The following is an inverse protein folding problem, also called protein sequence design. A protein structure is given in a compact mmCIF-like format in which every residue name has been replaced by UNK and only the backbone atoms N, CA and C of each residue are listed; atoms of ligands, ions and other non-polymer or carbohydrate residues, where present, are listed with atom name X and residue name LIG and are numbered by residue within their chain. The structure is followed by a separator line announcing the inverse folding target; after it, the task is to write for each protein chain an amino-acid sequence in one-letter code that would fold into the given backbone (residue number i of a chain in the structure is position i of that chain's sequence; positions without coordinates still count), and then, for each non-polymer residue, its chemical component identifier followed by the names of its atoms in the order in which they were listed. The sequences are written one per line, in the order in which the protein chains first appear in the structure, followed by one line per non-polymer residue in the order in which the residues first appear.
data_IF_697651820764
#
_entry.id   IF_697651820764
#
_cell.length_a   1.000
_cell.length_b   1.000
_cell.length_c   1.000
_cell.angle_alpha   90.00
_cell.angle_beta   90.00
_cell.angle_gamma   90.00
#
_symmetry.space_group_name_H-M   'P 1'
#
loop_
_entity.id
_entity.type
_entity.pdbx_description
1 polymer ?
#
# COMPACT_ATOMS: atom_id res chain seq x y z
N UNK A 1 -5.79 7.85 -4.43
CA UNK A 1 -4.92 8.51 -5.14
C UNK A 1 -5.15 8.97 -6.64
N UNK A 2 -4.68 9.86 -6.87
CA UNK A 2 -5.21 10.73 -8.18
C UNK A 2 -4.06 11.05 -9.34
N UNK A 3 -4.28 10.79 -10.37
CA UNK A 3 -3.55 11.04 -11.65
C UNK A 3 -4.60 11.09 -12.91
N UNK A 4 -4.16 11.55 -14.13
CA UNK A 4 -4.45 12.05 -15.42
C UNK A 4 -4.98 10.72 -15.97
N UNK A 5 -3.87 9.64 -15.59
CA UNK A 5 -3.87 8.41 -16.30
C UNK A 5 -4.76 7.32 -15.36
N UNK A 6 -5.82 6.97 -16.31
CA UNK A 6 -6.73 6.39 -15.36
C UNK A 6 -6.35 4.85 -15.45
N UNK A 7 -5.10 3.97 -16.01
CA UNK A 7 -4.81 3.10 -16.00
C UNK A 7 -3.91 2.89 -15.11
N UNK A 8 -3.01 3.98 -14.75
CA UNK A 8 -2.00 3.97 -13.63
C UNK A 8 -2.59 4.25 -12.35
N UNK A 9 -3.57 5.16 -12.21
CA UNK A 9 -4.33 5.11 -10.72
C UNK A 9 -4.56 3.95 -10.25
N UNK A 10 -5.39 3.06 -11.46
CA UNK A 10 -6.55 1.72 -10.81
C UNK A 10 -5.42 0.90 -10.71
N UNK A 11 -4.10 0.44 -11.35
CA UNK A 11 -2.93 -0.27 -10.82
C UNK A 11 -2.62 0.27 -10.12
N UNK A 12 -2.13 1.32 -9.58
CA UNK A 12 -1.46 1.64 -8.14
C UNK A 12 -2.62 1.70 -6.88
N UNK A 13 -3.85 1.53 -6.83
CA UNK A 13 -4.61 1.21 -6.02
C UNK A 13 -4.63 -0.21 -5.86
N UNK A 14 -4.74 -0.78 -7.17
CA UNK A 14 -5.19 -2.36 -6.40
C UNK A 14 -3.65 -3.54 -6.63
N UNK A 15 -1.94 -2.75 -6.86
CA UNK A 15 -0.76 -2.68 -6.33
C UNK A 15 -0.69 -2.10 -4.71
N UNK A 16 -1.08 -1.19 -4.11
CA UNK A 16 -1.60 -0.79 -3.09
C UNK A 16 -1.86 -1.99 -1.86
N UNK A 17 -3.33 -2.62 -2.39
CA UNK A 17 -3.79 -3.79 -1.41
C UNK A 17 -3.01 -4.88 -2.22
N UNK A 18 -2.90 -5.08 -2.88
CA UNK A 18 -1.71 -6.37 -3.41
C UNK A 18 -0.53 -6.40 -1.83
N UNK A 19 0.09 -5.26 -2.62
CA UNK A 19 1.24 -5.22 -1.40
C UNK A 19 0.95 -4.94 -0.01
N UNK A 20 -0.25 -5.00 0.24
CA UNK A 20 -0.02 -5.33 2.27
C UNK A 20 -0.32 -7.04 2.50
N UNK A 21 -0.16 -7.92 1.62
CA UNK A 21 -0.15 -9.42 1.81
C UNK A 21 1.57 -9.31 2.78
N UNK A 22 1.34 -10.21 3.91
CA UNK A 22 0.12 -10.78 4.05
C UNK A 22 -1.73 -10.66 4.94
N UNK A 23 -1.43 -9.13 4.89
CA UNK A 23 -2.44 -8.77 5.04
C UNK A 23 -3.50 -8.74 4.14
N UNK A 24 -5.03 -8.67 4.83
CA UNK A 24 -5.68 -8.50 3.72
C UNK A 24 -6.71 -7.02 4.27
N UNK A 25 -6.79 -6.26 3.14
CA UNK A 25 -7.41 -4.97 3.68
C UNK A 25 -9.15 -4.92 3.25
N UNK A 26 -9.91 -5.09 4.81
CA UNK A 26 -11.14 -5.05 5.46
C UNK A 26 -11.98 -4.15 4.89
N UNK A 27 -11.56 -2.74 4.47
CA UNK A 27 -12.21 -1.61 3.68
C UNK A 27 -12.74 -1.45 2.25
N UNK A 28 -13.53 -0.56 2.09
CA UNK A 28 -13.92 -0.31 0.62
C UNK A 28 -12.75 0.07 -0.54
N UNK A 29 -12.42 -0.49 -1.17
CA UNK A 29 -11.19 -0.51 -2.23
C UNK A 29 -12.27 0.07 -3.57
N UNK A 30 -11.48 1.20 -4.20
CA UNK A 30 -12.39 1.89 -5.59
C UNK A 30 -11.39 1.77 -6.40
N UNK A 31 -11.01 0.96 -7.36
CA UNK A 31 -9.64 1.35 -8.18
C UNK A 31 -9.81 2.85 -9.39
N UNK A 32 -11.17 2.98 -9.16
CA UNK A 32 -11.11 4.24 -10.55
C UNK A 32 -12.40 4.65 -9.85
N UNK A 33 -12.76 5.79 -9.70
CA UNK A 33 -13.95 6.30 -8.65
C UNK A 33 -14.61 7.01 -10.39
N UNK A 34 -15.57 6.41 -10.88
CA UNK A 34 -16.86 7.19 -11.85
C UNK A 34 -16.52 8.71 -12.06
N UNK A 35 -16.06 9.97 -12.92
CA UNK A 35 -16.36 10.94 -13.21
C UNK A 35 -17.86 11.61 -12.55
N UNK A 36 -18.63 11.07 -13.62
CA UNK A 36 -19.90 11.40 -13.85
C UNK A 36 -20.95 10.83 -12.53
N UNK A 37 -20.59 10.07 -11.90
CA UNK A 37 -21.42 9.38 -10.88
C UNK A 37 -22.06 10.61 -9.92
N UNK A 38 -23.13 10.92 -10.25
CA UNK A 38 -23.81 12.25 -9.15
C UNK A 38 -23.25 11.81 -7.87
N UNK A 39 -23.42 12.76 -7.01
CA UNK A 39 -22.77 12.71 -5.60
C UNK A 39 -21.30 11.68 -4.91
N UNK A 40 -21.37 11.13 -6.11
CA UNK A 40 -19.58 10.40 -5.92
C UNK A 40 -18.81 10.88 -4.53
N UNK A 41 -18.38 12.11 -4.51
CA UNK A 41 -18.12 12.76 -3.75
C UNK A 41 -18.43 12.59 -2.46
N UNK A 42 -19.30 12.04 -1.71
CA UNK A 42 -19.89 11.87 -0.36
C UNK A 42 -19.34 10.09 -0.26
N UNK A 43 -18.54 8.95 -1.10
CA UNK A 43 -18.08 8.81 -0.91
C UNK A 43 -16.38 8.82 0.15
N UNK A 44 -15.96 10.38 0.24
CA UNK A 44 -15.00 10.67 0.54
C UNK A 44 -15.22 11.30 1.78
N UNK A 45 -16.02 11.12 2.43
CA UNK A 45 -16.87 11.56 3.73
C UNK A 45 -16.79 10.42 4.57
N UNK A 46 -16.97 9.08 3.95
CA UNK A 46 -17.27 7.72 4.40
C UNK A 46 -16.52 7.59 6.23
N UNK A 47 -16.98 7.28 7.10
CA UNK A 47 -16.80 7.59 8.84
C UNK A 47 -15.82 5.71 8.35
N UNK A 48 -15.50 5.17 7.45
CA UNK A 48 -14.81 4.45 7.86
C UNK A 48 -13.55 4.36 6.40
N UNK A 49 -12.58 3.72 6.83
CA UNK A 49 -10.89 3.84 6.09
C UNK A 49 -11.27 3.51 4.55
N UNK A 50 -11.01 4.12 3.76
CA UNK A 50 -11.12 3.58 2.56
C UNK A 50 -9.84 4.00 1.49
N UNK A 51 -9.82 2.63 -0.06
CA UNK A 51 -8.74 3.38 -0.51
C UNK A 51 -9.26 3.40 -1.77
N UNK A 52 -9.09 4.73 -2.37
CA UNK A 52 -10.06 5.44 -3.69
C UNK A 52 -9.10 6.09 -4.71
N UNK A 53 -9.02 5.52 -6.06
CA UNK A 53 -8.72 5.69 -6.87
C UNK A 53 -9.32 6.88 -7.58
N UNK A 54 -8.75 8.36 -7.97
CA UNK A 54 -9.40 9.29 -8.88
C UNK A 54 -9.39 9.94 -10.25
N UNK A 55 -9.77 10.18 -11.01
CA UNK A 55 -9.20 10.81 -12.54
C UNK A 55 -9.00 12.64 -11.48
N UNK A 56 -7.76 13.19 -12.30
CA UNK A 56 -7.43 14.32 -11.52
C UNK A 56 -8.24 15.41 -11.84
N UNK A 57 -9.18 14.91 -12.94
CA UNK A 57 -9.84 16.18 -12.91
C UNK A 57 -10.93 16.03 -12.07
N UNK A 58 -11.56 14.90 -11.14
CA UNK A 58 -12.34 14.89 -9.93
C UNK A 58 -12.61 16.08 -9.46
N UNK A 59 -11.61 16.45 -8.59
CA UNK A 59 -11.44 17.73 -7.90
C UNK A 59 -11.78 19.21 -8.67
N UNK A 60 -11.19 19.22 -9.45
CA UNK A 60 -11.45 20.41 -10.55
C UNK A 60 -12.83 20.37 -10.92
N UNK A 61 -13.35 19.61 -11.26
CA UNK A 61 -14.75 19.28 -11.86
C UNK A 61 -16.43 19.80 -11.38
N UNK A 62 -15.88 19.15 -9.93
CA UNK A 62 -17.14 19.88 -9.22
C UNK A 62 -16.90 20.34 -7.58
N UNK A 63 -15.93 21.04 -8.01
CA UNK A 63 -15.17 22.10 -6.65
C UNK A 63 -15.43 21.95 -5.43
N UNK A 64 -14.60 21.16 -5.35
CA UNK A 64 -15.14 20.22 -3.84
C UNK A 64 -13.53 20.33 -3.19
N UNK A 65 -13.95 20.76 -1.89
CA UNK A 65 -12.78 20.74 -1.09
C UNK A 65 -12.49 19.45 -0.13
N UNK A 66 -11.61 18.94 -0.03
CA UNK A 66 -10.73 17.65 0.20
C UNK A 66 -10.81 17.62 1.98
N UNK A 67 -11.68 16.50 2.29
CA UNK A 67 -11.83 16.22 3.54
C UNK A 67 -10.43 16.51 4.34
N UNK A 68 -10.60 16.96 5.49
CA UNK A 68 -9.15 17.16 6.59
C UNK A 68 -8.85 16.21 7.09
N UNK A 69 -9.26 14.80 6.61
CA UNK A 69 -9.07 13.64 7.09
C UNK A 69 -8.99 12.40 5.70
N UNK A 70 -8.83 12.87 4.79
CA UNK A 70 -8.01 12.32 3.63
C UNK A 70 -7.18 12.78 3.36
N UNK A 71 -6.04 11.74 3.04
CA UNK A 71 -4.78 12.07 2.29
C UNK A 71 -4.94 11.98 1.09
N UNK A 72 -4.34 12.63 0.39
CA UNK A 72 -4.06 12.66 -0.94
C UNK A 72 -3.25 12.45 -1.72
N UNK A 73 -2.39 11.11 -2.65
CA UNK A 73 -1.19 10.80 -3.19
C UNK A 73 -1.38 11.20 -4.56
N UNK A 74 -0.99 12.33 -5.11
CA UNK A 74 -0.76 12.78 -6.51
C UNK A 74 0.06 12.25 -7.36
N UNK A 75 -0.15 10.75 -8.08
CA UNK A 75 0.78 10.19 -8.89
C UNK A 75 1.50 10.74 -10.35
N UNK A 76 0.76 11.94 -10.52
CA UNK A 76 1.61 12.63 -11.82
C UNK A 76 2.41 13.72 -11.05
N UNK A 77 2.37 14.59 -10.18
CA UNK A 77 3.65 15.19 -9.09
C UNK A 77 4.35 14.52 -8.21
N UNK A 78 3.86 13.45 -7.74
CA UNK A 78 5.14 12.64 -6.48
C UNK A 78 4.75 13.53 -5.51
N UNK A 79 4.08 14.50 -5.45
CA UNK A 79 3.14 15.09 -3.98
C UNK A 79 2.46 13.85 -3.35
N UNK A 80 2.69 13.85 -1.95
CA UNK A 80 1.51 13.62 -0.94
C UNK A 80 1.22 14.94 0.08
N UNK A 81 -0.03 14.98 0.02
CA UNK A 81 -0.92 15.94 0.93
C UNK A 81 -1.67 15.26 1.81
N UNK A 82 -1.06 15.58 3.20
CA UNK A 82 -1.68 15.20 4.50
C UNK A 82 -2.25 16.16 5.08
N UNK A 83 -3.76 16.22 5.49
CA UNK A 83 -4.22 17.26 5.93
C UNK A 83 -3.31 17.34 7.43
N UNK A 84 -3.93 18.70 7.64
CA UNK A 84 -3.41 19.47 9.06
C UNK A 84 -3.95 18.47 10.11
N UNK A 85 -3.17 18.40 10.96
CA UNK A 85 -3.28 17.16 12.15
C UNK A 85 -3.33 16.02 12.29
N UNK A 86 -3.44 15.89 10.94
CA UNK A 86 -2.65 14.09 10.72
C UNK A 86 -1.45 13.89 11.13
N UNK A 87 -1.06 12.57 11.83
CA UNK A 87 0.29 12.26 12.08
C UNK A 87 0.80 10.91 11.41
N UNK A 88 1.53 10.87 10.62
CA UNK A 88 1.59 9.40 10.34
C UNK A 88 3.00 8.87 11.36
N UNK A 89 2.99 7.82 12.12
CA UNK A 89 3.59 7.43 12.85
C UNK A 89 4.79 6.63 12.07
N UNK A 90 6.15 7.02 12.20
CA UNK A 90 7.15 6.23 11.82
C UNK A 90 7.18 4.63 12.06
N UNK A 91 7.92 4.32 10.67
CA UNK A 91 8.41 2.49 10.85
C UNK A 91 9.37 2.72 11.40
N UNK A 92 9.47 1.34 12.78
CA UNK A 92 10.56 1.39 13.39
C UNK A 92 12.00 0.78 12.68
N UNK A 93 13.14 1.18 13.08
CA UNK A 93 14.18 1.51 12.78
C UNK A 93 15.08 -0.18 13.32
N UNK A 94 15.39 -1.33 12.98
CA UNK A 94 16.24 -1.20 11.07
C UNK A 94 15.19 -1.19 10.08
N UNK A 95 14.02 -1.71 10.35
CA UNK A 95 13.03 -2.41 9.31
C UNK A 95 12.84 -1.24 8.01
N UNK A 96 12.23 -0.16 8.49
CA UNK A 96 12.06 1.08 7.91
C UNK A 96 13.34 1.23 6.92
N UNK A 97 14.76 1.41 6.80
CA UNK A 97 15.82 1.23 6.12
C UNK A 97 15.79 0.15 5.55
N UNK A 98 15.71 -1.16 5.93
CA UNK A 98 15.70 -2.21 5.26
C UNK A 98 14.68 -2.58 4.04
N UNK A 99 13.61 -2.39 4.33
CA UNK A 99 12.66 -2.24 3.27
C UNK A 99 13.16 -1.05 2.17
N UNK A 100 13.28 0.14 2.73
CA UNK A 100 13.77 1.11 1.65
C UNK A 100 14.84 0.89 0.73
N UNK A 101 15.77 0.20 1.60
CA UNK A 101 16.87 -0.42 0.42
C UNK A 101 16.68 -1.50 -0.35
N UNK A 102 15.50 -2.30 0.19
CA UNK A 102 14.60 -3.68 -0.65
C UNK A 102 14.20 -3.31 -1.93
N UNK A 103 13.31 -2.51 -1.64
CA UNK A 103 12.23 -1.85 -2.77
C UNK A 103 13.50 -1.12 -3.79
N UNK A 104 14.14 -0.24 -2.90
CA UNK A 104 15.36 0.73 -3.98
C UNK A 104 15.91 -0.31 -4.84
N UNK A 105 16.64 -1.52 -4.72
CA UNK A 105 17.41 -2.31 -5.36
C UNK A 105 16.81 -3.42 -6.30
N UNK A 106 15.61 -3.61 -5.90
CA UNK A 106 14.47 -4.38 -6.78
C UNK A 106 13.74 -3.43 -7.63
N UNK A 107 13.62 -2.37 -7.86
CA UNK A 107 12.94 -0.88 -8.75
C UNK A 107 13.93 -0.66 -9.54
N UNK A 108 15.27 -0.33 -8.89
CA UNK A 108 17.05 -0.05 -9.93
C UNK A 108 17.02 -0.97 -10.78
N UNK A 109 16.77 -2.38 -10.91
CA UNK A 109 17.01 -3.47 -11.84
C UNK A 109 16.17 -3.30 -12.96
N UNK A 110 14.70 -2.43 -13.00
CA UNK A 110 13.77 -2.08 -13.81
C UNK A 110 14.21 -0.42 -14.43
N UNK A 111 14.59 -0.28 -14.22
CA UNK A 111 15.52 1.65 -14.11
C UNK A 111 16.46 1.30 -15.01
N UNK A 112 17.57 0.32 -14.40
CA UNK A 112 18.41 0.63 -15.31
C UNK A 112 18.51 -0.31 -16.77
N UNK A 113 17.57 -1.19 -16.92
CA UNK A 113 17.20 -2.24 -18.37
C UNK A 113 16.48 -1.31 -19.31
N UNK A 114 16.29 -0.01 -19.15
CA UNK A 114 15.37 0.28 -19.99
C UNK A 114 16.49 0.70 -21.45
N UNK A 115 15.97 0.20 -22.63
CA UNK A 115 16.66 0.36 -23.69
C UNK A 115 16.76 1.44 -24.33
N UNK A 116 17.83 2.39 -24.17
CA UNK A 116 17.30 3.32 -25.94
C UNK A 116 17.60 2.31 -26.95
N UNK A 117 16.18 3.10 -27.78
CA UNK A 117 15.60 2.15 -29.08
C UNK A 117 16.28 1.83 -30.05
N UNK A 118 16.93 1.40 -30.08
CA UNK A 118 17.82 0.71 -31.27
C UNK A 118 17.61 -0.73 -32.20
N UNK A 119 17.24 -0.73 -33.42
CA UNK A 119 15.73 -2.00 -33.62
C UNK A 119 16.96 -2.78 -34.16
N UNK A 120 16.54 -4.08 -33.93
CA UNK A 120 16.08 -5.47 -34.36
C UNK A 120 16.03 -6.23 -33.25
N UNK A 121 15.04 -7.24 -34.01
CA UNK A 121 14.67 -8.21 -32.47
C UNK A 121 13.63 -8.24 -31.38
N UNK A 122 12.38 -7.68 -31.58
CA UNK A 122 11.03 -7.23 -31.06
C UNK A 122 10.78 -8.86 -30.01
N UNK A 123 10.78 -10.01 -30.61
CA UNK A 123 10.41 -11.00 -29.96
C UNK A 123 11.22 -11.30 -28.48
N UNK A 124 12.54 -11.42 -28.96
CA UNK A 124 13.25 -11.63 -27.65
C UNK A 124 13.39 -11.02 -26.41
N UNK A 125 13.50 -9.53 -27.02
CA UNK A 125 13.70 -8.17 -25.90
C UNK A 125 12.75 -8.03 -25.13
N UNK A 126 11.07 -8.22 -25.85
CA UNK A 126 10.03 -8.39 -25.05
C UNK A 126 9.96 -9.04 -24.07
N UNK A 127 10.06 -10.69 -24.44
CA UNK A 127 10.37 -11.82 -23.89
C UNK A 127 11.05 -11.52 -22.53
N UNK A 128 12.65 -10.89 -22.79
CA UNK A 128 12.75 -10.80 -21.67
C UNK A 128 12.83 -9.38 -20.47
N UNK A 129 12.01 -8.22 -20.84
CA UNK A 129 11.32 -7.17 -20.40
C UNK A 129 9.96 -7.78 -19.65
N UNK A 130 9.58 -8.89 -20.27
CA UNK A 130 8.16 -9.30 -19.55
C UNK A 130 8.93 -10.36 -17.98
N UNK A 131 9.98 -10.89 -18.59
CA UNK A 131 10.86 -11.59 -17.54
C UNK A 131 11.70 -11.08 -16.40
N UNK A 132 11.87 -9.53 -16.31
CA UNK A 132 12.59 -8.66 -15.86
C UNK A 132 11.36 -8.09 -14.61
N UNK A 133 10.59 -8.00 -15.53
CA UNK A 133 9.19 -7.21 -14.57
C UNK A 133 8.62 -8.36 -13.62
N UNK A 134 8.38 -9.55 -14.37
CA UNK A 134 7.82 -10.37 -13.04
C UNK A 134 8.55 -10.83 -11.98
N UNK A 135 10.54 -10.77 -12.28
CA UNK A 135 11.52 -10.95 -11.28
C UNK A 135 11.27 -9.82 -10.15
N UNK A 136 11.28 -8.32 -11.08
CA UNK A 136 10.95 -7.33 -9.66
C UNK A 136 9.71 -7.59 -9.16
N UNK A 137 8.83 -8.12 -9.69
CA UNK A 137 7.27 -7.80 -9.23
C UNK A 137 7.54 -8.99 -7.92
N UNK A 138 8.00 -9.95 -8.13
CA UNK A 138 8.17 -11.07 -7.29
C UNK A 138 9.25 -10.46 -6.22
N UNK A 139 10.39 -10.02 -6.80
CA UNK A 139 11.25 -9.40 -5.13
C UNK A 139 10.77 -8.33 -4.35
N UNK A 140 9.61 -6.95 -4.90
CA UNK A 140 8.70 -6.22 -4.22
C UNK A 140 8.20 -7.01 -3.11
N UNK A 141 7.51 -8.20 -3.85
CA UNK A 141 6.15 -8.60 -2.93
C UNK A 141 7.16 -9.43 -1.47
N UNK A 142 8.29 -9.83 -1.92
CA UNK A 142 9.26 -10.63 -0.75
C UNK A 142 9.84 -9.45 0.40
N UNK A 143 10.03 -8.29 -0.69
CA UNK A 143 10.61 -7.43 0.50
C UNK A 143 9.54 -6.77 1.61
N UNK A 144 8.03 -6.85 1.54
CA UNK A 144 7.01 -6.57 1.90
C UNK A 144 6.82 -7.52 3.13
N UNK A 145 6.72 -8.86 2.38
CA UNK A 145 6.88 -10.08 3.15
C UNK A 145 7.33 -10.01 4.85
N UNK A 146 8.65 -9.79 3.65
CA UNK A 146 10.19 -9.73 4.78
C UNK A 146 9.87 -8.64 6.16
N UNK A 147 9.35 -7.49 5.78
CA UNK A 147 8.88 -6.36 6.63
C UNK A 147 7.76 -6.84 7.35
N UNK A 148 6.87 -6.98 7.14
CA UNK A 148 6.04 -7.82 7.80
C UNK A 148 6.16 -8.58 8.88
N UNK A 149 7.04 -9.87 8.11
CA UNK A 149 7.91 -10.90 9.52
C UNK A 149 8.45 -10.53 10.29
N UNK A 150 9.37 -9.24 10.26
CA UNK A 150 10.32 -8.36 10.89
C UNK A 150 10.12 -8.55 12.36
N UNK A 151 11.09 -8.32 13.26
CA UNK A 151 10.76 -8.50 14.77
C UNK A 151 9.98 -7.64 15.17
N UNK A 152 10.07 -6.07 14.43
CA UNK A 152 9.84 -5.05 15.59
C UNK A 152 8.46 -4.97 15.09
N UNK A 153 7.66 -5.43 13.74
CA UNK A 153 6.38 -5.82 13.30
C UNK A 153 6.14 -6.90 13.50
N UNK A 154 5.20 -7.97 12.63
CA UNK A 154 3.98 -8.97 12.74
C UNK A 154 5.28 -10.11 13.68
N UNK A 155 6.67 -10.43 13.63
CA UNK A 155 7.27 -11.54 13.74
C UNK A 155 6.45 -12.32 15.33
N UNK A 156 6.40 -13.46 14.70
CA UNK A 156 5.73 -14.65 15.77
C UNK A 156 4.25 -14.23 16.38
N UNK A 157 3.72 -13.15 16.15
CA UNK A 157 2.39 -12.67 16.32
C UNK A 157 1.48 -13.79 16.65
N UNK A 158 1.30 -15.15 15.90
CA UNK A 158 0.63 -16.17 16.33
C UNK A 158 1.19 -16.43 17.67
N UNK A 159 1.91 -16.55 18.16
CA UNK A 159 2.27 -17.48 19.57
C UNK A 159 1.65 -15.98 20.47
N UNK A 160 0.77 -14.88 20.11
CA UNK A 160 0.34 -14.19 20.79
C UNK A 160 -1.58 -14.34 20.42
N UNK A 161 -1.41 -14.72 20.07
CA UNK A 161 -3.36 -15.27 19.43
C UNK A 161 -4.19 -15.93 20.52
N UNK A 162 -4.99 -16.03 20.40
CA UNK A 162 -6.19 -16.69 21.49
C UNK A 162 -7.67 -16.97 20.74
N UNK A 163 -7.65 -18.33 20.07
CA UNK A 163 -9.38 -18.41 19.77
C UNK A 163 -10.20 -18.27 21.20
N UNK A 164 -11.18 -17.54 20.59
CA UNK A 164 -12.46 -17.01 21.22
C UNK A 164 -13.25 -18.05 20.92
N UNK A 165 -13.78 -18.47 19.72
CA UNK A 165 -14.55 -19.09 19.61
C UNK A 165 -14.12 -20.09 18.28
N UNK A 166 -14.44 -21.63 17.71
CA UNK A 166 -14.39 -22.20 16.69
C UNK A 166 -15.54 -22.85 15.78
N UNK A 167 -16.72 -22.49 16.37
CA UNK A 167 -17.61 -22.39 15.08
C UNK A 167 -18.60 -21.42 15.22
N UNK A 168 -18.96 -21.44 14.03
CA UNK A 168 -19.29 -22.07 12.86
C UNK A 168 -17.95 -21.65 11.87
N UNK A 169 -17.53 -19.78 12.58
CA UNK A 169 -16.39 -19.76 11.93
C UNK A 169 -15.22 -19.60 13.00
N UNK A 170 -13.96 -19.76 13.34
CA UNK A 170 -12.92 -19.64 13.66
C UNK A 170 -13.06 -18.07 14.59
N UNK A 171 -13.06 -17.63 15.72
CA UNK A 171 -12.84 -16.15 15.93
C UNK A 171 -11.40 -15.93 16.42
N UNK A 172 -10.31 -15.59 16.31
CA UNK A 172 -8.87 -15.00 16.75
C UNK A 172 -9.13 -14.10 17.30
N UNK A 173 -8.16 -13.81 18.42
CA UNK A 173 -7.85 -12.31 18.80
C UNK A 173 -6.19 -12.63 19.57
N UNK A 174 -6.14 -11.38 19.00
CA UNK A 174 -4.55 -10.68 19.05
C UNK A 174 -4.80 -10.56 20.23
N UNK A 175 -3.87 -10.88 21.39
CA UNK A 175 -3.35 -10.54 22.88
C UNK A 175 -2.76 -9.38 22.42
N UNK A 176 -2.99 -7.82 22.18
CA UNK A 176 -2.05 -7.03 22.40
C UNK A 176 -0.99 -6.14 23.15
N UNK A 177 -1.47 -6.79 24.57
CA UNK A 177 -0.17 -6.27 25.41
C UNK A 177 0.61 -7.09 25.54
N UNK A 178 0.61 -8.98 25.31
CA UNK A 178 1.48 -9.63 25.33
C UNK A 178 2.32 -10.04 23.87
N UNK A 179 2.07 -9.44 23.03
CA UNK A 179 2.68 -9.08 21.74
C UNK A 179 3.20 -7.45 21.75
N UNK A 180 2.94 -6.82 22.04
CA UNK A 180 3.56 -5.02 22.37
C UNK A 180 4.64 -5.52 22.96
N UNK A 181 4.60 -6.23 24.37
CA UNK A 181 5.86 -6.87 25.26
C UNK A 181 6.68 -7.90 24.63
N UNK A 182 6.48 -8.52 23.71
CA UNK A 182 7.66 -9.62 23.07
C UNK A 182 8.03 -8.97 21.69
N UNK A 183 8.03 -7.39 21.28
CA UNK A 183 8.62 -6.55 20.80
C UNK A 183 10.19 -6.14 21.12
N UNK A 184 10.87 -6.06 20.33
CA UNK A 184 12.60 -5.55 20.57
C UNK A 184 12.14 -4.13 21.21
N UNK A 185 11.52 -3.10 20.05
CA UNK A 185 11.13 -1.60 20.58
C UNK A 185 9.75 -1.28 20.11
N UNK A 186 9.21 -1.05 21.27
CA UNK A 186 7.59 -0.24 21.61
C UNK A 186 7.72 0.99 21.09
N UNK A 187 6.91 0.90 19.63
CA UNK A 187 6.95 2.20 18.62
C UNK A 187 5.62 2.92 19.24
N UNK A 188 5.27 4.23 19.02
CA UNK A 188 3.79 4.64 18.19
C UNK A 188 3.36 3.82 17.24
N UNK A 189 4.40 3.37 16.09
CA UNK A 189 3.75 2.36 14.74
C UNK A 189 3.12 1.36 15.47
N UNK A 190 3.86 0.20 15.80
CA UNK A 190 3.59 -0.93 16.66
C UNK A 190 2.34 -1.16 17.32
N UNK A 191 2.28 0.11 18.19
CA UNK A 191 1.16 0.25 19.26
C UNK A 191 -0.19 0.85 18.74
N UNK A 192 -0.23 1.56 17.15
CA UNK A 192 -1.09 2.22 16.02
C UNK A 192 -1.93 0.93 15.88
N UNK A 193 -0.74 0.10 14.54
CA UNK A 193 -1.13 -1.10 14.16
C UNK A 193 -1.57 -2.50 14.50
N UNK A 194 -1.63 -2.25 16.11
CA UNK A 194 -2.34 -3.28 16.96
C UNK A 194 -4.10 -2.81 17.25
N UNK A 195 -4.36 -1.72 16.62
CA UNK A 195 -5.57 -1.49 17.03
C UNK A 195 -6.39 -1.78 15.92
#
# INVERSE_FOLDING_TARGET
LQSRNYNAVSMCVLAMVALMYPLEYMFPVIPLLPSFMPSAEQLLYAPTPFVIGLPASFFAHKAIDIPSDVIVVDLDTNQLLIPEGTTIPDIPEPDCTELKNSLRRSLGKLLLNAPEREQDNDENIASTYTLDSDVVDIAVRVAMIRFFNSANIFANFSEHTRTLRLYPRPVVALQTESFLRSRPQVTQFISELCK
#
